data_IF_730768666105
#
_entry.id   IF_730768666105
#
_cell.length_a   1.000
_cell.length_b   1.000
_cell.length_c   1.000
_cell.angle_alpha   90.00
_cell.angle_beta   90.00
_cell.angle_gamma   90.00
#
_symmetry.space_group_name_H-M   'P 1'
#
loop_
_entity.id
_entity.type
_entity.pdbx_description
1 polymer ?
#
# COMPACT_ATOMS: atom_id res chain seq x y z
N UNK A 1 -18.38 0.99 -8.99
CA UNK A 1 -17.37 2.07 -8.78
C UNK A 1 -16.31 1.45 -8.02
N UNK A 2 -15.08 2.00 -8.37
CA UNK A 2 -14.07 2.06 -7.52
C UNK A 2 -13.96 2.58 -6.20
N UNK A 3 -13.50 1.67 -5.38
CA UNK A 3 -13.58 2.31 -4.04
C UNK A 3 -11.75 3.37 -3.83
N UNK A 4 -11.50 4.24 -3.06
CA UNK A 4 -10.67 4.90 -3.12
C UNK A 4 -10.16 5.28 -1.67
N UNK A 5 -9.22 5.19 -1.50
CA UNK A 5 -8.89 6.16 0.44
C UNK A 5 -7.67 6.23 -0.19
N UNK A 6 -7.63 8.09 0.25
CA UNK A 6 -6.61 8.78 0.64
C UNK A 6 -6.08 8.26 1.71
N UNK A 7 -4.48 8.40 1.91
CA UNK A 7 -3.69 8.73 3.47
C UNK A 7 -2.65 10.19 3.14
N UNK A 8 -2.69 11.20 4.71
CA UNK A 8 -2.02 11.65 4.75
C UNK A 8 -1.07 11.99 6.39
N UNK A 9 -0.28 11.99 5.81
CA UNK A 9 0.90 12.38 7.36
C UNK A 9 0.85 13.97 7.22
N UNK A 10 -0.35 14.10 8.42
CA UNK A 10 0.23 15.27 8.47
C UNK A 10 0.73 15.99 9.51
N UNK A 11 0.61 15.31 10.89
CA UNK A 11 1.41 15.60 12.16
C UNK A 11 3.21 15.61 12.18
N UNK A 12 3.68 16.10 12.64
CA UNK A 12 5.40 16.14 12.61
C UNK A 12 5.76 15.88 13.84
N UNK A 13 6.82 14.61 13.55
CA UNK A 13 6.90 13.61 14.63
C UNK A 13 6.67 12.64 15.01
N UNK A 14 5.54 12.40 14.19
CA UNK A 14 4.75 11.33 14.49
C UNK A 14 4.49 9.73 13.35
N UNK A 15 4.93 8.71 13.48
CA UNK A 15 4.88 7.94 12.34
C UNK A 15 3.46 7.70 11.69
N UNK A 16 3.36 7.21 10.56
CA UNK A 16 2.00 6.78 10.00
C UNK A 16 1.83 5.20 10.64
N UNK A 17 0.83 4.71 11.31
CA UNK A 17 0.82 3.24 10.99
C UNK A 17 -0.82 2.74 10.74
N UNK A 18 -0.94 2.17 9.36
CA UNK A 18 -2.36 1.09 9.15
C UNK A 18 -1.96 -0.16 8.69
N UNK A 19 -3.24 -0.75 8.65
CA UNK A 19 -3.58 -1.71 8.26
C UNK A 19 -4.96 -1.77 7.09
N UNK A 20 -4.53 -2.22 6.11
CA UNK A 20 -5.96 -2.33 5.17
C UNK A 20 -6.01 -3.81 5.12
N UNK A 21 -7.37 -4.43 5.35
CA UNK A 21 -7.90 -5.80 5.04
C UNK A 21 -8.72 -5.85 4.33
N UNK A 22 -8.85 -6.44 2.48
CA UNK A 22 -9.95 -6.81 2.29
C UNK A 22 -10.53 -8.04 1.30
N UNK A 23 -11.26 -8.09 1.61
CA UNK A 23 -11.57 -9.59 1.56
C UNK A 23 -12.87 -9.10 0.11
N UNK A 24 -12.58 -10.24 -0.81
CA UNK A 24 -13.19 -10.28 -2.34
C UNK A 24 -13.80 -11.64 -1.56
N UNK A 25 -15.36 -11.62 -1.54
CA UNK A 25 -16.22 -12.77 -1.39
C UNK A 25 -16.06 -13.70 -2.99
N UNK A 26 -16.71 -14.98 -2.98
CA UNK A 26 -16.98 -16.12 -4.15
C UNK A 26 -17.66 -14.96 -5.51
N UNK A 27 -16.72 -15.25 -6.34
CA UNK A 27 -17.53 -14.45 -8.05
C UNK A 27 -16.87 -12.92 -8.03
N UNK A 28 -16.43 -12.20 -6.93
CA UNK A 28 -16.81 -10.89 -6.80
C UNK A 28 -15.98 -10.09 -7.54
N UNK A 29 -15.87 -8.81 -7.63
CA UNK A 29 -14.86 -8.25 -8.21
C UNK A 29 -14.87 -6.88 -7.42
N UNK A 30 -13.53 -6.44 -7.27
CA UNK A 30 -13.52 -5.04 -6.74
C UNK A 30 -11.94 -4.47 -7.07
N UNK A 31 -12.37 -3.30 -7.30
CA UNK A 31 -10.72 -2.49 -7.70
C UNK A 31 -10.76 -1.38 -6.43
N UNK A 32 -9.52 -1.15 -5.90
CA UNK A 32 -9.13 -0.51 -4.31
C UNK A 32 -8.06 0.54 -5.23
N UNK A 33 -7.86 1.76 -5.10
CA UNK A 33 -6.85 3.11 -5.04
C UNK A 33 -6.56 3.26 -3.51
N UNK A 34 -5.39 3.18 -3.50
CA UNK A 34 -4.94 3.30 -2.44
C UNK A 34 -3.88 4.88 -2.71
N UNK A 35 -4.19 6.04 -2.34
CA UNK A 35 -3.30 7.33 -2.83
C UNK A 35 -2.24 7.51 -1.24
N UNK A 36 -1.52 8.31 -1.03
CA UNK A 36 -0.96 8.42 -0.11
C UNK A 36 0.09 9.49 -0.29
N UNK A 37 0.37 11.00 0.88
CA UNK A 37 0.94 12.03 0.57
C UNK A 37 1.53 12.41 1.91
N UNK A 38 2.86 12.71 1.92
CA UNK A 38 3.59 13.67 3.00
C UNK A 38 4.22 14.83 2.65
N UNK A 39 3.82 15.92 3.57
CA UNK A 39 4.25 17.25 3.22
C UNK A 39 5.72 17.06 3.77
N UNK A 40 6.59 18.18 3.24
CA UNK A 40 8.08 18.14 3.41
C UNK A 40 8.34 18.47 4.95
N UNK A 41 9.31 17.90 5.41
CA UNK A 41 9.90 17.86 6.63
C UNK A 41 11.19 17.27 6.91
N UNK A 42 11.92 18.28 8.02
CA UNK A 42 13.34 18.37 8.49
C UNK A 42 13.74 17.03 9.20
N UNK A 43 12.43 16.43 9.87
CA UNK A 43 12.85 15.41 10.14
C UNK A 43 12.39 14.09 9.48
N UNK A 44 12.71 12.90 9.74
CA UNK A 44 12.48 11.90 9.34
C UNK A 44 11.88 10.94 9.57
N UNK A 45 10.27 10.77 8.23
CA UNK A 45 8.94 10.44 8.99
C UNK A 45 9.38 8.78 8.69
N UNK A 46 8.73 7.88 9.49
CA UNK A 46 7.92 6.46 9.42
C UNK A 46 6.75 6.61 8.60
N UNK A 47 6.89 5.70 7.37
CA UNK A 47 5.56 4.97 7.05
C UNK A 47 5.74 3.54 7.09
N UNK A 48 4.82 3.19 7.89
CA UNK A 48 4.42 1.58 8.07
C UNK A 48 3.16 0.77 8.25
N UNK A 49 2.76 0.47 6.74
CA UNK A 49 1.45 0.16 6.46
C UNK A 49 1.62 -1.50 6.50
N UNK A 50 0.56 -2.34 6.86
CA UNK A 50 0.27 -3.72 6.55
C UNK A 50 -1.39 -3.60 5.44
N UNK A 51 -1.20 -4.03 4.25
CA UNK A 51 -1.90 -4.73 3.36
C UNK A 51 -2.31 -6.25 3.50
N UNK A 52 -3.57 -6.39 3.83
CA UNK A 52 -3.97 -7.95 3.51
C UNK A 52 -5.19 -7.96 2.44
N UNK A 53 -4.70 -8.94 1.65
CA UNK A 53 -5.93 -9.10 0.41
C UNK A 53 -6.17 -10.82 0.52
N UNK A 54 -7.55 -10.74 0.68
CA UNK A 54 -7.92 -12.21 0.53
C UNK A 54 -8.93 -12.28 -0.51
N UNK A 55 -8.80 -12.88 -1.78
CA UNK A 55 -9.67 -13.28 -2.87
C UNK A 55 -10.04 -14.83 -2.47
N UNK A 56 -11.56 -14.60 -2.50
CA UNK A 56 -12.00 -16.66 -2.86
C UNK A 56 -12.18 -16.75 -3.92
N UNK A 57 -13.10 -17.82 -4.41
CA UNK A 57 -12.78 -18.65 -5.59
C UNK A 57 -13.65 -17.95 -6.10
N UNK A 58 -13.04 -17.60 -8.03
CA UNK A 58 -13.31 -17.12 -9.17
C UNK A 58 -13.58 -15.79 -8.42
N UNK A 59 -12.96 -14.99 -7.64
CA UNK A 59 -13.01 -13.42 -7.39
C UNK A 59 -11.54 -12.88 -7.96
N UNK A 60 -11.77 -11.47 -8.07
CA UNK A 60 -10.91 -10.78 -8.78
C UNK A 60 -10.70 -9.48 -7.71
N UNK A 61 -9.23 -9.14 -7.07
CA UNK A 61 -8.75 -8.05 -6.47
C UNK A 61 -8.28 -7.27 -7.64
N UNK A 62 -8.39 -5.56 -7.77
CA UNK A 62 -7.37 -4.83 -8.21
C UNK A 62 -6.74 -3.79 -7.21
N UNK A 63 -5.39 -4.17 -6.43
CA UNK A 63 -5.23 -2.96 -5.93
C UNK A 63 -4.31 -2.01 -6.00
N UNK A 64 -4.83 -0.97 -6.30
CA UNK A 64 -4.06 0.31 -7.46
C UNK A 64 -3.20 1.29 -6.23
N UNK A 65 -2.00 1.37 -6.08
CA UNK A 65 -1.16 2.43 -5.22
C UNK A 65 -0.70 3.20 -6.09
N UNK A 66 -1.04 4.73 -5.28
CA UNK A 66 -0.22 6.23 -5.84
C UNK A 66 0.36 6.88 -4.81
N UNK A 67 1.70 6.90 -4.34
CA UNK A 67 1.94 7.27 -3.91
C UNK A 67 3.45 8.43 -3.98
N UNK A 68 3.33 9.90 -3.37
CA UNK A 68 3.67 10.91 -3.83
C UNK A 68 4.23 11.08 -2.22
N UNK A 69 6.05 10.99 -2.16
CA UNK A 69 6.65 11.27 -0.64
C UNK A 69 7.47 12.27 -0.78
N UNK A 70 7.89 12.76 0.17
CA UNK A 70 9.38 14.01 0.48
C UNK A 70 10.76 13.02 0.58
N UNK A 71 11.44 13.12 -0.42
CA UNK A 71 12.90 12.24 -0.30
C UNK A 71 13.98 12.61 0.80
N UNK A 72 13.63 13.67 1.59
CA UNK A 72 14.58 14.73 2.06
C UNK A 72 14.94 15.59 1.93
N UNK A 73 16.26 16.39 2.00
CA UNK A 73 16.89 16.93 1.38
C UNK A 73 18.11 16.73 1.01
N UNK A 74 19.24 17.61 0.59
CA UNK A 74 20.68 17.22 -0.02
C UNK A 74 22.12 16.58 1.19
N UNK A 75 21.72 17.17 2.31
CA UNK A 75 22.46 16.79 3.14
C UNK A 75 21.98 15.72 3.80
N UNK A 76 20.35 14.72 3.55
CA UNK A 76 19.90 13.65 4.62
C UNK A 76 19.13 14.17 5.39
N UNK A 77 19.20 15.05 5.57
CA UNK A 77 17.77 15.81 6.34
C UNK A 77 16.55 15.43 5.71
N UNK A 78 15.49 14.75 6.94
CA UNK A 78 14.28 14.49 6.20
C UNK A 78 14.14 13.65 5.30
N UNK A 79 12.46 13.71 5.09
CA UNK A 79 12.03 12.04 4.22
C UNK A 79 11.15 11.12 5.19
N UNK A 80 10.85 10.46 3.71
CA UNK A 80 10.09 9.25 4.41
C UNK A 80 11.08 8.00 4.06
N UNK A 81 10.70 7.00 5.37
CA UNK A 81 10.69 5.96 5.36
C UNK A 81 9.37 4.36 4.77
N UNK A 82 9.85 4.19 3.81
CA UNK A 82 7.81 3.67 3.62
C UNK A 82 8.44 1.59 3.20
N UNK A 83 8.14 1.64 4.72
CA UNK A 83 8.00 0.00 5.07
C UNK A 83 6.79 -0.35 5.45
N UNK A 84 6.99 -1.25 4.11
CA UNK A 84 5.21 -1.79 4.11
C UNK A 84 5.06 -3.21 3.95
N UNK A 85 4.52 -4.03 4.00
CA UNK A 85 4.18 -5.40 4.09
C UNK A 85 2.81 -5.74 3.23
N UNK A 86 2.70 -6.03 2.07
CA UNK A 86 1.86 -6.41 1.07
C UNK A 86 1.49 -7.39 1.16
N UNK A 87 0.44 -8.16 1.29
CA UNK A 87 0.48 -9.63 0.75
C UNK A 87 -1.39 -9.83 0.34
N UNK A 88 -1.17 -10.95 -0.23
CA UNK A 88 -2.70 -11.52 -1.27
C UNK A 88 -2.52 -12.73 -0.92
N UNK A 89 -3.82 -13.23 -0.60
CA UNK A 89 -4.01 -14.78 -0.69
C UNK A 89 -5.61 -14.70 -1.66
N UNK A 90 -4.61 -15.83 -3.10
CA UNK A 90 -5.44 -16.38 -4.33
C UNK A 90 -5.90 -17.65 -3.93
N UNK A 91 -7.47 -17.92 -3.66
CA UNK A 91 -7.80 -18.78 -3.57
C UNK A 91 -8.24 -19.47 -5.17
N UNK A 92 -8.78 -20.76 -5.26
CA UNK A 92 -9.63 -21.08 -6.82
C UNK A 92 -9.50 -20.44 -7.11
N UNK A 93 -8.81 -20.50 -9.13
CA UNK A 93 -9.36 -19.36 -10.24
C UNK A 93 -9.66 -18.30 -10.04
N UNK A 94 -9.05 -17.54 -8.49
CA UNK A 94 -9.40 -16.47 -8.54
C UNK A 94 -7.75 -15.34 -8.78
N UNK A 95 -7.76 -14.24 -8.62
CA UNK A 95 -7.02 -13.08 -9.33
C UNK A 95 -7.13 -12.23 -8.63
N UNK A 96 -5.11 -11.67 -8.26
CA UNK A 96 -5.03 -10.26 -7.56
C UNK A 96 -4.20 -9.47 -8.54
N UNK A 97 -4.36 -8.42 -8.46
CA UNK A 97 -3.35 -7.71 -9.85
C UNK A 97 -2.46 -6.55 -8.82
N UNK A 98 -1.93 -6.61 -8.32
CA UNK A 98 -0.80 -4.87 -7.85
C UNK A 98 -0.65 -4.03 -8.59
N UNK A 99 -0.88 -3.09 -8.40
CA UNK A 99 -0.60 -1.95 -9.18
C UNK A 99 0.30 -0.52 -8.67
N UNK A 100 1.70 -0.04 -8.60
CA UNK A 100 1.96 0.54 -8.42
C UNK A 100 2.89 1.84 -8.52
N UNK A 101 2.20 2.99 -8.26
CA UNK A 101 3.50 4.38 -8.53
C UNK A 101 3.70 4.80 -7.46
N UNK A 102 4.90 5.05 -7.33
CA UNK A 102 5.95 5.41 -5.92
C UNK A 102 6.94 6.38 -6.21
N UNK A 103 6.96 7.49 -5.54
CA UNK A 103 7.89 8.40 -6.22
C UNK A 103 8.78 8.79 -4.64
N UNK A 104 9.35 9.84 -4.76
CA UNK A 104 10.22 10.29 -3.38
C UNK A 104 9.92 10.22 -2.06
N UNK A 105 10.12 9.06 -1.79
CA UNK A 105 10.71 8.16 -0.53
C UNK A 105 11.92 8.53 -0.23
N UNK A 106 12.82 8.41 1.04
CA UNK A 106 14.18 8.56 1.21
C UNK A 106 14.70 7.10 1.29
N UNK A 107 13.97 5.90 1.51
CA UNK A 107 13.92 4.81 1.56
C UNK A 107 13.00 3.66 1.29
N UNK A 108 12.21 3.28 0.10
CA UNK A 108 11.34 2.28 0.14
C UNK A 108 11.86 0.93 0.13
N UNK A 109 11.04 0.44 1.34
CA UNK A 109 11.02 -1.30 1.95
C UNK A 109 9.73 -2.29 1.26
N UNK A 110 9.61 -2.60 0.79
CA UNK A 110 8.39 -2.73 -0.04
C UNK A 110 8.26 -4.03 -0.70
N UNK A 111 7.45 -5.21 -0.54
CA UNK A 111 7.68 -6.73 -1.44
C UNK A 111 6.32 -6.77 -1.24
N UNK A 112 5.09 -6.66 -1.88
CA UNK A 112 3.95 -7.31 -2.54
C UNK A 112 4.16 -8.23 -2.99
N UNK A 113 3.09 -9.21 -2.31
CA UNK A 113 3.05 -11.02 -2.86
C UNK A 113 2.04 -11.28 -3.32
N UNK A 114 1.87 -12.39 -3.53
CA UNK A 114 0.58 -13.53 -3.84
C UNK A 114 1.29 -14.87 -3.44
N UNK A 115 0.04 -14.98 -2.44
CA UNK A 115 -0.24 -16.58 -2.12
C UNK A 115 -0.55 -16.75 -3.14
N UNK A 116 -0.40 -18.02 -4.15
CA UNK A 116 -1.07 -18.75 -5.12
C UNK A 116 -1.48 -20.35 -4.23
N UNK A 117 -2.43 -20.32 -3.18
CA UNK A 117 -3.01 -21.15 -2.71
C UNK A 117 -3.47 -22.24 -3.59
N UNK A 118 -3.79 -22.50 -4.19
CA UNK A 118 -4.11 -23.40 -5.33
C UNK A 118 -4.08 -24.88 -4.65
N UNK A 119 -5.40 -25.39 -5.00
CA UNK A 119 -6.32 -26.87 -4.01
C UNK A 119 -5.31 -27.80 -5.43
#
# INVERSE_FOLDING_TARGET
>A
MELSTYFRINQAGTGQFERTLLIADESSYVSYLEGCTAPSRDENQLHAAVVELIALDDAEIKYSTVQNWFPGDKDGNGGVFNFVTKRGICHDRSKISWTQVETGSAVTWKYPSCVLKRK
#
